data_IF_697781061994
#
_entry.id   IF_697781061994
#
_cell.length_a   1.000
_cell.length_b   1.000
_cell.length_c   1.000
_cell.angle_alpha   90.00
_cell.angle_beta   90.00
_cell.angle_gamma   90.00
#
_symmetry.space_group_name_H-M   'P 1'
#
loop_
_entity.id
_entity.type
_entity.pdbx_description
1 polymer ?
#
# COMPACT_ATOMS: atom_id res chain seq x y z
N UNK A 1 -36.16 0.72 -37.71
CA UNK A 1 -36.15 -0.30 -37.13
C UNK A 1 -35.15 -0.96 -36.24
N UNK A 2 -34.54 -1.17 -37.39
CA UNK A 2 -32.76 -1.84 -36.96
C UNK A 2 -31.91 -0.88 -35.98
N UNK A 3 -31.59 0.10 -35.54
CA UNK A 3 -31.21 1.55 -35.21
C UNK A 3 -31.62 1.76 -33.88
N UNK A 4 -32.97 1.34 -33.57
CA UNK A 4 -33.54 1.69 -32.48
C UNK A 4 -33.95 0.52 -31.15
N UNK A 5 -33.19 -0.87 -31.51
CA UNK A 5 -32.98 -2.05 -30.95
C UNK A 5 -31.13 -1.85 -30.34
N UNK A 6 -30.28 -1.28 -30.89
CA UNK A 6 -29.44 -1.13 -30.69
C UNK A 6 -28.78 -0.24 -29.35
N UNK A 7 -29.73 1.07 -29.94
CA UNK A 7 -29.57 1.67 -28.48
C UNK A 7 -30.21 1.60 -26.77
N UNK A 8 -31.56 0.46 -27.29
CA UNK A 8 -31.72 -0.08 -25.93
C UNK A 8 -31.06 -1.10 -25.43
N UNK A 9 -30.32 -1.39 -26.10
CA UNK A 9 -29.42 -3.02 -25.43
C UNK A 9 -28.21 -2.23 -24.87
N UNK A 10 -27.82 -0.75 -25.51
CA UNK A 10 -26.86 -0.22 -24.69
C UNK A 10 -27.21 0.69 -23.43
N UNK A 11 -27.96 1.13 -23.47
CA UNK A 11 -28.88 1.88 -22.15
C UNK A 11 -29.16 0.51 -21.28
N UNK A 12 -29.47 -0.52 -21.23
CA UNK A 12 -29.61 -1.43 -20.47
C UNK A 12 -28.15 -2.06 -19.54
N UNK A 13 -27.13 -1.87 -20.59
CA UNK A 13 -26.32 -2.64 -19.71
C UNK A 13 -25.60 -1.68 -19.46
N UNK A 14 -25.68 -0.43 -19.29
CA UNK A 14 -25.25 0.83 -18.60
C UNK A 14 -25.75 0.93 -17.16
N UNK A 15 -27.33 0.74 -17.19
CA UNK A 15 -28.01 0.88 -16.29
C UNK A 15 -28.02 -0.27 -15.15
N UNK A 16 -27.19 -1.22 -15.49
CA UNK A 16 -27.28 -2.32 -14.53
C UNK A 16 -26.08 -2.42 -13.60
N UNK A 17 -24.69 -1.62 -14.22
CA UNK A 17 -23.33 -1.02 -13.78
C UNK A 17 -23.76 -0.11 -12.26
N UNK A 18 -24.41 0.75 -12.71
CA UNK A 18 -25.03 1.75 -12.24
C UNK A 18 -25.97 1.70 -10.53
N UNK A 19 -26.80 0.21 -10.73
CA UNK A 19 -27.57 -0.02 -9.67
C UNK A 19 -26.67 -0.93 -8.21
N UNK A 20 -25.71 -1.58 -8.91
CA UNK A 20 -24.42 -2.27 -7.50
C UNK A 20 -23.95 -1.43 -6.74
N UNK A 21 -23.71 0.11 -7.37
CA UNK A 21 -23.13 1.07 -6.29
C UNK A 21 -23.44 1.27 -5.59
N UNK A 22 -24.54 1.12 -5.20
CA UNK A 22 -25.75 1.81 -3.85
C UNK A 22 -26.01 0.96 -3.24
N UNK A 23 -25.34 0.27 -2.03
CA UNK A 23 -25.17 -1.14 -1.41
C UNK A 23 -23.97 -0.72 -0.51
N UNK A 24 -23.07 -0.83 -1.13
CA UNK A 24 -21.68 -0.29 -0.16
C UNK A 24 -21.70 1.18 0.32
N UNK A 25 -21.85 1.53 1.39
CA UNK A 25 -21.87 2.80 1.92
C UNK A 25 -20.48 2.96 2.54
N UNK A 26 -19.27 2.99 1.47
CA UNK A 26 -18.17 3.40 2.40
C UNK A 26 -17.83 4.73 2.37
N UNK A 27 -18.37 5.40 3.51
CA UNK A 27 -18.02 6.71 3.67
C UNK A 27 -16.78 7.46 3.67
N UNK A 28 -16.46 7.56 2.98
CA UNK A 28 -15.03 8.80 2.63
C UNK A 28 -15.68 9.90 2.66
N UNK A 29 -15.50 10.69 3.90
CA UNK A 29 -15.27 12.05 3.62
C UNK A 29 -14.86 12.97 2.56
N UNK A 30 -15.28 13.08 1.19
CA UNK A 30 -14.76 14.37 0.16
C UNK A 30 -13.50 14.09 0.21
N UNK A 31 -12.76 13.43 -1.04
CA UNK A 31 -11.70 12.96 -2.09
C UNK A 31 -10.67 13.19 -0.85
N UNK A 32 -9.79 12.14 -0.78
CA UNK A 32 -7.93 11.83 -0.41
C UNK A 32 -7.34 11.76 -1.70
N UNK A 33 -7.06 13.20 -1.90
CA UNK A 33 -5.89 12.76 -3.26
C UNK A 33 -5.19 12.13 -2.47
N UNK A 34 -4.29 11.80 -3.41
CA UNK A 34 -2.70 11.52 -3.54
C UNK A 34 -2.18 12.39 -2.86
N UNK A 35 -1.18 12.32 -2.15
CA UNK A 35 0.04 13.02 -1.65
C UNK A 35 1.06 12.62 -1.17
N UNK A 36 2.31 13.38 -0.80
CA UNK A 36 3.82 12.52 -0.64
C UNK A 36 4.26 13.21 0.52
N UNK A 37 4.09 12.09 1.71
CA UNK A 37 4.45 13.10 3.11
C UNK A 37 5.60 13.85 3.19
N UNK A 38 6.54 13.43 2.20
CA UNK A 38 8.51 13.74 1.87
C UNK A 38 8.30 15.08 0.99
N UNK A 39 7.22 15.30 0.15
CA UNK A 39 7.16 16.23 -0.48
C UNK A 39 6.84 17.69 0.19
N UNK A 40 7.23 18.68 -0.63
CA UNK A 40 6.86 20.24 -0.40
C UNK A 40 5.53 20.83 -0.19
N UNK A 41 5.69 21.31 1.30
CA UNK A 41 4.61 21.59 1.89
C UNK A 41 3.37 22.58 1.36
N UNK A 42 2.41 23.34 0.98
CA UNK A 42 1.42 21.91 1.60
C UNK A 42 1.61 21.15 0.02
N UNK A 43 1.71 19.34 0.67
CA UNK A 43 1.04 18.52 -0.14
C UNK A 43 -0.38 18.11 -0.14
N UNK A 44 -1.16 19.11 0.91
CA UNK A 44 -2.67 18.67 0.74
C UNK A 44 -3.34 19.65 0.80
N UNK A 45 -4.62 20.44 0.31
CA UNK A 45 -5.47 21.35 0.30
C UNK A 45 -5.39 21.64 1.33
N UNK A 46 -6.22 23.17 1.77
CA UNK A 46 -6.83 23.95 2.91
C UNK A 46 -7.64 24.69 2.13
N UNK A 47 -9.05 23.81 2.21
CA UNK A 47 -9.81 24.70 1.49
C UNK A 47 -11.17 24.32 2.49
N UNK A 48 -11.71 25.71 2.02
CA UNK A 48 -12.99 26.34 2.89
C UNK A 48 -13.07 25.78 4.44
N UNK A 49 -11.83 26.15 4.84
CA UNK A 49 -11.69 26.33 6.73
C UNK A 49 -11.37 24.79 7.02
N UNK A 50 -11.03 23.69 6.38
CA UNK A 50 -10.74 22.46 6.63
C UNK A 50 -9.23 22.17 5.91
N UNK A 51 -8.92 21.56 7.11
CA UNK A 51 -7.41 20.66 7.66
C UNK A 51 -6.65 19.51 6.94
N UNK A 52 -6.40 19.48 6.01
CA UNK A 52 -5.84 18.07 5.63
C UNK A 52 -4.58 17.73 6.05
N UNK A 53 -4.22 16.64 6.66
CA UNK A 53 -2.89 16.38 6.57
C UNK A 53 -2.58 14.47 5.71
N UNK A 54 -1.22 15.03 5.62
CA UNK A 54 -0.34 13.92 4.09
C UNK A 54 -0.74 12.69 5.00
N UNK A 55 -1.31 11.82 5.17
CA UNK A 55 -0.63 10.26 5.55
C UNK A 55 -0.25 9.29 4.55
N UNK A 56 0.90 8.47 5.26
CA UNK A 56 1.36 7.74 4.28
C UNK A 56 0.31 5.98 4.36
N UNK A 57 0.46 5.63 3.49
CA UNK A 57 -0.40 4.67 3.35
C UNK A 57 0.90 2.73 3.43
N UNK A 58 1.87 3.32 3.54
CA UNK A 58 3.00 2.44 3.19
C UNK A 58 3.16 1.19 4.78
N UNK A 59 2.51 0.33 4.98
CA UNK A 59 3.24 -0.92 6.42
C UNK A 59 4.52 -1.39 6.27
N UNK A 60 5.13 -0.88 5.71
CA UNK A 60 6.42 -1.42 5.60
C UNK A 60 7.22 -1.30 7.36
N UNK A 61 7.91 -2.18 7.14
CA UNK A 61 8.37 -2.56 8.60
C UNK A 61 9.51 -3.52 8.75
N UNK A 62 10.95 -3.43 9.57
CA UNK A 62 11.58 -3.51 9.95
C UNK A 62 12.26 -3.93 11.21
N UNK A 63 12.52 -5.53 11.33
CA UNK A 63 13.11 -5.77 12.90
C UNK A 63 14.60 -6.07 12.65
N UNK A 64 15.54 -5.05 13.52
CA UNK A 64 16.83 -4.82 13.24
C UNK A 64 17.73 -5.62 13.68
N UNK A 65 17.23 -6.93 14.62
CA UNK A 65 18.10 -8.37 15.32
C UNK A 65 17.47 -9.40 14.27
N UNK A 66 16.60 -9.12 13.01
CA UNK A 66 16.90 -10.24 11.81
C UNK A 66 16.34 -9.07 10.70
N UNK A 67 16.75 -9.07 9.81
CA UNK A 67 16.78 -7.99 8.09
C UNK A 67 15.98 -9.23 7.66
N UNK A 68 16.37 -9.96 7.94
CA UNK A 68 15.67 -11.41 6.36
C UNK A 68 14.12 -11.13 6.92
N UNK A 69 13.69 -11.71 8.52
CA UNK A 69 12.25 -11.46 8.98
C UNK A 69 11.30 -10.13 8.32
N UNK A 70 9.96 -10.95 7.40
CA UNK A 70 8.79 -10.10 7.36
C UNK A 70 8.23 -9.71 8.65
N UNK A 71 7.78 -8.46 8.86
CA UNK A 71 7.41 -8.20 10.14
C UNK A 71 6.16 -7.21 9.95
N UNK A 72 5.15 -6.85 11.13
CA UNK A 72 4.25 -5.97 11.16
C UNK A 72 4.53 -4.72 11.52
N UNK A 73 4.31 -3.97 11.49
CA UNK A 73 5.05 -2.53 11.66
C UNK A 73 4.20 -2.36 13.49
N UNK A 74 5.51 -1.82 14.53
CA UNK A 74 4.69 -1.53 15.34
C UNK A 74 4.54 -0.13 16.17
N UNK A 75 3.09 0.24 15.72
CA UNK A 75 2.90 1.57 16.11
C UNK A 75 2.81 1.71 17.66
N UNK A 76 2.22 3.35 17.99
CA UNK A 76 2.28 3.62 19.16
C UNK A 76 0.88 2.63 19.70
N UNK A 77 0.75 1.64 20.46
CA UNK A 77 -0.27 1.41 21.51
C UNK A 77 -0.87 0.12 20.29
N UNK A 78 -0.11 -0.43 19.07
CA UNK A 78 -0.16 -1.86 18.70
C UNK A 78 0.43 -3.00 18.55
N UNK A 79 0.08 -4.10 18.39
CA UNK A 79 0.59 -4.90 18.69
C UNK A 79 1.82 -5.69 17.15
N UNK A 80 2.68 -4.89 16.43
CA UNK A 80 3.36 -5.16 15.83
C UNK A 80 5.27 -5.29 16.25
N UNK A 81 5.65 -6.01 15.56
CA UNK A 81 7.18 -6.36 16.11
C UNK A 81 7.88 -5.39 15.08
N UNK A 82 8.25 -4.71 14.06
CA UNK A 82 9.55 -4.34 13.31
C UNK A 82 8.98 -2.47 13.42
N UNK A 83 10.49 -2.13 13.62
CA UNK A 83 10.09 -0.44 13.10
C UNK A 83 9.62 -0.05 12.16
N UNK A 84 8.30 1.18 11.84
CA UNK A 84 7.65 1.34 10.13
C UNK A 84 9.02 2.11 9.94
N UNK A 85 8.78 1.60 8.25
CA UNK A 85 9.72 2.19 7.27
C UNK A 85 9.43 3.64 6.44
N UNK A 86 8.37 3.79 6.68
CA UNK A 86 7.58 5.33 5.59
C UNK A 86 6.14 5.54 6.66
N UNK A 87 6.00 4.80 7.64
CA UNK A 87 4.96 4.82 8.54
C UNK A 87 5.17 5.48 10.02
N UNK A 88 4.32 5.75 10.68
CA UNK A 88 4.14 6.24 12.34
C UNK A 88 5.21 7.46 12.55
N UNK A 89 6.20 7.00 13.09
CA UNK A 89 7.30 8.12 12.99
C UNK A 89 8.32 8.57 11.96
N UNK A 90 8.07 8.15 11.41
CA UNK A 90 8.70 7.99 9.94
C UNK A 90 7.86 8.40 8.27
N UNK A 91 6.32 9.03 9.11
CA UNK A 91 5.80 9.00 8.11
C UNK A 91 6.50 10.32 7.71
N UNK A 92 7.34 11.47 7.43
CA UNK A 92 7.65 12.62 6.89
C UNK A 92 8.89 12.34 5.69
N UNK A 93 9.02 11.13 5.55
CA UNK A 93 10.27 10.17 4.35
C UNK A 93 9.81 9.41 3.33
N UNK A 94 8.22 9.38 4.17
CA UNK A 94 7.43 8.45 2.76
C UNK A 94 7.36 9.56 1.32
N UNK A 95 6.93 8.33 0.49
CA UNK A 95 6.58 9.11 -0.88
C UNK A 95 5.18 9.09 -1.41
N UNK A 96 4.58 7.88 -0.63
CA UNK A 96 2.97 7.39 -1.01
C UNK A 96 2.33 7.94 0.28
N UNK A 97 1.05 8.50 -0.13
CA UNK A 97 0.38 8.77 1.02
C UNK A 97 -1.24 9.18 0.65
N UNK A 98 -2.07 9.47 1.50
CA UNK A 98 -3.71 9.87 1.18
C UNK A 98 -3.68 11.69 1.93
N UNK A 99 -4.36 12.41 1.19
CA UNK A 99 -4.66 13.56 2.36
C UNK A 99 -6.06 13.05 2.77
N UNK A 100 -5.87 13.06 4.24
CA UNK A 100 -6.91 13.00 5.18
C UNK A 100 -7.23 13.96 5.77
N UNK A 101 -8.59 14.08 6.12
CA UNK A 101 -9.07 15.38 7.10
C UNK A 101 -8.85 14.73 8.39
N UNK A 102 -8.42 16.47 9.05
CA UNK A 102 -7.87 16.36 10.70
C UNK A 102 -9.21 16.00 11.16
N UNK A 103 -8.74 15.29 12.00
CA UNK A 103 -9.95 14.90 12.82
C UNK A 103 -10.87 13.53 12.46
N UNK A 104 -11.04 13.30 11.14
CA UNK A 104 -11.79 12.45 10.44
C UNK A 104 -11.59 11.27 10.90
N UNK A 105 -10.51 10.56 11.66
CA UNK A 105 -10.11 9.11 12.22
C UNK A 105 -10.41 9.13 13.28
N UNK A 106 -11.89 8.25 13.42
CA UNK A 106 -11.80 7.76 14.88
C UNK A 106 -10.82 7.79 15.73
N UNK A 107 -10.36 8.09 16.83
CA UNK A 107 -9.34 7.50 17.70
C UNK A 107 -9.31 6.19 17.84
N UNK A 108 -9.61 5.27 17.55
CA UNK A 108 -9.41 3.95 18.16
C UNK A 108 -8.75 3.42 16.56
N UNK A 109 -8.96 3.84 15.39
CA UNK A 109 -8.47 3.66 13.96
C UNK A 109 -7.22 4.80 13.84
N UNK A 110 -7.44 5.72 14.93
CA UNK A 110 -5.78 6.61 14.04
C UNK A 110 -4.52 6.33 15.18
N UNK A 111 -3.32 6.69 14.58
CA UNK A 111 -2.18 6.58 15.02
C UNK A 111 -1.82 7.63 16.19
N UNK A 112 -1.07 7.02 16.79
CA UNK A 112 -0.89 8.02 17.88
C UNK A 112 0.74 8.93 18.13
N UNK A 113 1.55 8.31 16.61
CA UNK A 113 2.90 8.37 16.74
C UNK A 113 2.92 10.26 16.14
N UNK A 114 4.11 10.42 16.64
CA UNK A 114 4.63 12.25 17.17
C UNK A 114 4.22 12.76 15.38
N UNK A 115 4.76 12.03 14.13
CA UNK A 115 4.47 12.70 12.61
C UNK A 115 3.19 12.06 11.84
N UNK A 116 2.59 11.64 12.71
CA UNK A 116 1.18 10.83 12.09
C UNK A 116 -0.06 10.81 12.74
N UNK A 117 0.22 11.35 13.74
CA UNK A 117 -1.15 11.88 14.77
C UNK A 117 -2.55 11.74 14.21
N UNK A 118 -3.14 11.43 14.49
CA UNK A 118 -4.80 11.14 13.75
C UNK A 118 -4.52 10.44 12.20
N UNK A 119 -3.47 10.33 11.63
CA UNK A 119 -3.68 9.17 10.14
C UNK A 119 -3.98 8.06 10.67
N UNK A 120 -4.91 7.49 9.75
CA UNK A 120 -5.60 5.95 9.80
C UNK A 120 -4.32 5.50 9.90
N UNK A 121 -4.00 4.50 10.26
CA UNK A 121 -3.08 2.83 10.60
C UNK A 121 -2.82 2.24 9.11
N UNK A 122 -1.65 2.48 8.56
CA UNK A 122 -1.34 1.26 7.45
C UNK A 122 -1.29 0.46 7.80
N UNK A 123 -1.69 -0.56 6.76
CA UNK A 123 -2.19 -1.91 6.68
C UNK A 123 -1.23 -2.85 4.94
N UNK A 124 -1.20 -3.75 5.29
CA UNK A 124 -0.88 -4.59 3.84
C UNK A 124 -2.46 -5.71 3.85
N UNK A 125 -3.23 -5.13 2.55
CA UNK A 125 -3.98 -5.85 2.17
C UNK A 125 -3.70 -7.56 1.94
N UNK A 126 -2.42 -7.95 1.56
CA UNK A 126 -1.95 -9.05 1.41
C UNK A 126 -1.64 -10.10 2.97
N UNK A 127 -1.45 -9.16 3.78
CA UNK A 127 -1.50 -10.12 5.31
C UNK A 127 -2.68 -10.98 5.40
N UNK A 128 -2.40 -12.00 6.31
CA UNK A 128 -3.57 -12.99 6.37
C UNK A 128 -4.14 -11.86 7.98
N UNK A 129 -5.47 -12.75 7.94
CA UNK A 129 -6.36 -12.23 9.16
C UNK A 129 -6.03 -11.79 10.68
N UNK A 130 -4.90 -12.75 10.84
CA UNK A 130 -4.15 -12.48 12.27
C UNK A 130 -3.43 -11.22 12.23
N UNK A 131 -2.70 -11.27 11.07
CA UNK A 131 -1.66 -9.78 11.55
C UNK A 131 -2.63 -8.72 10.92
N UNK A 132 -3.57 -8.78 10.43
CA UNK A 132 -4.61 -7.22 9.92
C UNK A 132 -5.10 -7.48 11.70
N UNK A 133 -5.53 -8.52 12.31
CA UNK A 133 -6.35 -8.11 13.82
C UNK A 133 -5.47 -7.44 15.00
N UNK A 134 -3.83 -8.16 14.12
CA UNK A 134 -3.28 -7.36 15.44
C UNK A 134 -2.59 -5.85 15.27
N UNK A 135 -2.88 -5.64 13.96
CA UNK A 135 -2.35 -4.22 13.39
C UNK A 135 -3.13 -3.31 13.55
N UNK A 136 -4.54 -3.90 13.05
CA UNK A 136 -5.68 -2.72 13.08
C UNK A 136 -6.51 -2.78 13.55
N UNK A 137 -6.98 -3.92 14.66
CA UNK A 137 -7.48 -4.47 15.60
C UNK A 137 -8.81 -5.32 15.43
N UNK A 138 -9.25 -6.12 15.85
CA UNK A 138 -9.85 -7.49 15.58
C UNK A 138 -11.30 -6.74 14.94
N UNK A 139 -11.82 -7.26 13.76
CA UNK A 139 -12.84 -7.00 13.06
C UNK A 139 -13.11 -6.17 11.98
N UNK A 140 -11.62 -5.73 12.25
CA UNK A 140 -11.28 -4.26 11.22
C UNK A 140 -10.69 -5.04 9.50
N UNK A 141 -10.73 -4.62 8.59
CA UNK A 141 -10.67 -5.46 7.37
C UNK A 141 -9.09 -3.94 6.70
N UNK A 142 -8.51 -4.88 5.87
CA UNK A 142 -7.62 -3.98 5.39
C UNK A 142 -7.26 -3.69 3.86
N UNK A 143 -7.67 -2.35 3.43
CA UNK A 143 -8.18 -1.77 2.13
C UNK A 143 -7.40 -1.25 1.26
N UNK A 144 -6.63 -1.91 0.12
CA UNK A 144 -5.91 -1.12 -0.70
C UNK A 144 -6.55 0.15 -1.11
N UNK A 145 -5.45 1.14 -1.39
CA UNK A 145 -5.80 2.77 -1.24
C UNK A 145 -5.10 3.16 -2.63
N UNK A 146 -4.56 2.20 -3.28
CA UNK A 146 -3.85 1.97 -4.59
C UNK A 146 -4.10 1.27 -5.49
N UNK A 147 -4.68 1.48 -7.07
CA UNK A 147 -4.95 -0.14 -8.07
C UNK A 147 -3.69 0.24 -8.57
N UNK A 148 -3.22 -1.49 -9.01
CA UNK A 148 -1.69 -1.58 -9.53
C UNK A 148 -2.20 -1.02 -11.19
N UNK A 149 -1.01 -0.91 -11.50
CA UNK A 149 -0.68 -0.47 -13.06
C UNK A 149 -0.22 -1.62 -13.77
N UNK A 150 0.09 -1.84 -14.94
CA UNK A 150 0.67 -3.09 -16.05
C UNK A 150 1.89 -2.73 -15.68
N UNK A 151 2.70 -1.06 -15.30
CA UNK A 151 4.39 -1.35 -15.09
C UNK A 151 4.17 -1.79 -13.61
N UNK A 152 3.74 -1.93 -12.91
CA UNK A 152 3.98 -2.26 -11.45
C UNK A 152 4.08 -4.02 -11.71
N UNK A 153 4.11 -4.47 -12.98
CA UNK A 153 3.85 -6.06 -12.92
C UNK A 153 5.30 -6.92 -13.37
N UNK A 154 5.70 -7.71 -13.19
CA UNK A 154 7.47 -8.63 -13.43
C UNK A 154 6.58 -9.91 -13.55
N UNK A 155 7.20 -10.32 -14.64
CA UNK A 155 6.83 -11.92 -14.99
C UNK A 155 8.11 -13.01 -13.97
N UNK A 156 7.07 -13.46 -13.35
CA UNK A 156 8.07 -14.62 -12.33
C UNK A 156 7.70 -15.40 -12.89
N UNK A 157 8.90 -16.45 -13.56
CA UNK A 157 8.88 -17.85 -14.06
C UNK A 157 8.49 -18.48 -13.22
N UNK A 158 8.80 -18.76 -12.15
CA UNK A 158 8.49 -19.37 -10.48
C UNK A 158 7.12 -20.17 -10.35
N UNK A 159 6.36 -18.89 -10.62
CA UNK A 159 5.12 -19.18 -10.36
C UNK A 159 4.10 -19.26 -11.48
N UNK A 160 3.06 -20.57 -11.31
CA UNK A 160 2.31 -20.71 -13.03
C UNK A 160 3.17 -21.81 -13.80
N UNK A 161 2.35 -22.68 -14.69
CA UNK A 161 2.97 -23.67 -15.39
C UNK A 161 3.62 -23.25 -16.17
N UNK A 162 3.77 -22.01 -16.91
CA UNK A 162 4.43 -21.02 -17.82
C UNK A 162 5.18 -19.56 -17.27
N UNK A 163 5.35 -19.40 -15.84
CA UNK A 163 5.34 -17.89 -15.28
C UNK A 163 4.27 -17.46 -15.22
N UNK A 164 4.39 -15.94 -14.37
CA UNK A 164 3.18 -15.78 -14.00
C UNK A 164 3.28 -14.02 -14.08
N UNK A 165 2.76 -13.15 -14.41
CA UNK A 165 2.96 -11.75 -13.94
C UNK A 165 2.19 -11.72 -12.17
N UNK A 166 3.02 -11.07 -11.80
CA UNK A 166 2.65 -10.66 -10.34
C UNK A 166 3.42 -9.34 -10.02
N UNK A 167 2.42 -9.03 -8.77
CA UNK A 167 3.23 -7.00 -8.68
C UNK A 167 4.53 -7.54 -8.28
N UNK A 168 5.50 -6.21 -8.69
CA UNK A 168 6.95 -5.60 -8.39
C UNK A 168 7.02 -6.01 -6.55
N UNK A 169 8.37 -6.52 -6.12
CA UNK A 169 8.96 -6.21 -4.56
C UNK A 169 10.14 -5.99 -4.71
N UNK A 170 10.36 -5.32 -3.49
CA UNK A 170 12.03 -5.32 -3.82
C UNK A 170 12.72 -6.38 -3.75
N UNK A 171 12.28 -7.42 -3.13
CA UNK A 171 13.20 -9.01 -3.64
C UNK A 171 14.00 -8.63 -6.00
N UNK A 172 12.62 -8.26 -6.44
CA UNK A 172 12.92 -8.39 -7.94
C UNK A 172 14.24 -7.11 -8.28
N UNK A 173 14.75 -6.74 -7.13
CA UNK A 173 15.93 -5.46 -7.40
C UNK A 173 17.24 -6.24 -7.93
N UNK A 174 17.77 -5.91 -8.59
CA UNK A 174 18.75 -6.28 -8.89
C UNK A 174 19.93 -6.37 -7.38
N UNK A 175 20.52 -7.47 -7.68
CA UNK A 175 21.65 -7.89 -6.56
C UNK A 175 21.36 -8.30 -5.24
N UNK A 176 19.84 -8.06 -5.04
CA UNK A 176 18.85 -8.24 -3.53
C UNK A 176 18.48 -9.57 -3.80
N UNK A 177 18.88 -10.15 -4.67
CA UNK A 177 18.43 -12.30 -4.30
C UNK A 177 17.33 -12.78 -4.79
N UNK A 178 16.04 -11.93 -5.55
CA UNK A 178 14.99 -12.42 -5.93
C UNK A 178 15.21 -12.27 -7.68
N UNK A 179 14.17 -12.07 -8.35
CA UNK A 179 13.97 -11.78 -9.81
C UNK A 179 15.23 -11.19 -10.40
N UNK A 180 15.27 -10.60 -10.09
CA UNK A 180 16.79 -9.29 -10.32
C UNK A 180 15.81 -8.40 -11.58
N UNK A 181 15.12 -8.68 -11.71
CA UNK A 181 14.00 -7.81 -12.61
C UNK A 181 14.14 -6.38 -12.90
N UNK A 182 14.83 -5.36 -11.78
CA UNK A 182 14.01 -4.14 -11.85
C UNK A 182 15.03 -3.72 -11.00
N UNK A 183 15.44 -2.08 -11.60
CA UNK A 183 16.70 -1.72 -10.45
C UNK A 183 15.99 -0.05 -9.52
N UNK A 184 14.26 -0.51 -9.50
CA UNK A 184 13.32 0.55 -8.67
C UNK A 184 13.62 1.73 -8.78
N UNK A 185 13.97 2.24 -10.07
CA UNK A 185 14.47 4.09 -10.77
C UNK A 185 12.81 4.58 -10.28
N UNK A 186 13.36 5.79 -10.25
CA UNK A 186 11.80 7.03 -10.02
C UNK A 186 11.23 7.25 -11.32
N UNK A 187 11.25 6.28 -12.30
CA UNK A 187 10.36 5.77 -13.40
C UNK A 187 9.77 4.24 -13.59
N UNK A 188 10.24 3.71 -12.83
CA UNK A 188 9.87 2.18 -13.04
C UNK A 188 8.84 1.99 -11.26
N UNK A 189 7.60 1.50 -12.27
CA UNK A 189 6.54 0.82 -11.55
C UNK A 189 5.35 2.13 -11.49
N UNK A 190 4.33 2.25 -11.76
CA UNK A 190 3.62 3.49 -11.61
C UNK A 190 3.15 3.82 -9.82
N UNK A 191 3.02 2.52 -9.18
CA UNK A 191 2.82 2.70 -7.75
C UNK A 191 3.63 2.47 -7.30
N UNK A 192 4.84 2.43 -7.28
CA UNK A 192 6.24 2.19 -6.18
C UNK A 192 6.43 3.14 -5.29
N UNK A 193 6.50 2.73 -4.02
CA UNK A 193 6.21 3.45 -2.49
C UNK A 193 7.54 4.29 -2.30
N UNK A 194 8.40 3.95 -2.84
CA UNK A 194 9.74 5.17 -2.71
C UNK A 194 10.56 4.43 -3.90
N UNK A 195 10.06 6.01 -4.88
CA UNK A 195 10.12 5.94 -6.12
C UNK A 195 12.03 6.33 -6.29
N UNK A 196 12.83 5.29 -6.61
CA UNK A 196 14.36 5.37 -6.50
C UNK A 196 14.68 5.69 -5.17
N UNK A 197 14.01 4.75 -4.45
CA UNK A 197 15.15 4.48 -3.06
C UNK A 197 15.36 5.24 -2.35
N UNK A 198 14.59 6.73 -1.71
CA UNK A 198 15.01 8.05 -1.41
C UNK A 198 14.82 7.04 -0.19
N UNK A 199 13.55 6.87 0.58
CA UNK A 199 13.22 7.15 1.72
C UNK A 199 13.69 6.13 2.51
N UNK A 200 14.16 4.82 1.61
CA UNK A 200 15.32 3.98 2.02
C UNK A 200 16.36 4.43 2.60
N UNK A 201 17.17 5.30 1.94
CA UNK A 201 18.33 5.78 1.90
C UNK A 201 18.61 6.78 3.11
N UNK A 202 17.30 7.68 3.45
CA UNK A 202 17.04 8.54 4.24
C UNK A 202 16.28 7.64 6.06
N UNK A 203 16.12 6.49 5.89
CA UNK A 203 15.80 5.88 6.77
C UNK A 203 17.08 4.82 7.26
N UNK A 204 17.81 4.55 6.66
CA UNK A 204 19.19 3.69 7.03
C UNK A 204 19.43 4.62 7.36
N UNK A 205 20.08 6.12 6.90
CA UNK A 205 20.88 6.89 7.46
C UNK A 205 20.54 7.97 8.88
N UNK A 206 18.97 7.63 8.90
CA UNK A 206 18.63 8.08 10.05
C UNK A 206 18.78 7.10 11.63
N UNK A 207 19.62 6.07 11.54
CA UNK A 207 19.48 4.90 12.80
C UNK A 207 21.17 5.23 12.88
N UNK A 208 21.13 5.62 14.33
CA UNK A 208 22.05 6.25 14.94
C UNK A 208 23.02 5.08 14.98
N UNK A 209 24.61 5.03 14.34
CA UNK A 209 25.75 4.27 14.72
C UNK A 209 25.54 3.16 15.68
N UNK A 210 25.22 3.74 17.27
CA UNK A 210 25.50 3.10 18.34
C UNK A 210 23.95 1.94 18.44
N UNK A 211 22.98 2.17 17.66
CA UNK A 211 22.08 1.15 17.04
C UNK A 211 22.62 -0.04 16.18
N UNK A 212 23.35 0.42 15.13
CA UNK A 212 23.52 -0.72 14.20
C UNK A 212 24.60 -1.66 14.77
N UNK A 213 25.82 -1.09 15.44
CA UNK A 213 26.71 -1.48 16.37
C UNK A 213 25.88 -2.62 17.00
N UNK A 214 25.03 -2.06 17.87
CA UNK A 214 24.14 -3.17 18.73
C UNK A 214 23.62 -4.23 18.06
N UNK A 215 23.39 -4.39 16.88
CA UNK A 215 22.34 -5.47 16.24
C UNK A 215 23.57 -6.08 15.28
N UNK A 216 24.50 -5.37 15.52
CA UNK A 216 26.14 -6.40 14.45
C UNK A 216 25.62 -5.81 12.88
N UNK A 217 25.09 -5.00 12.34
CA UNK A 217 24.34 -4.35 10.96
C UNK A 217 25.14 -3.16 11.16
N UNK A 218 25.05 -3.12 9.38
CA UNK A 218 26.48 -1.57 9.06
C UNK A 218 24.73 -0.99 8.41
N UNK A 219 25.05 0.34 7.62
CA UNK A 219 23.93 1.16 7.24
C UNK A 219 23.57 0.42 5.77
N UNK A 220 24.58 -0.19 5.10
CA UNK A 220 24.46 -1.08 3.74
C UNK A 220 23.16 -2.04 3.96
N UNK A 221 23.88 -2.59 5.31
CA UNK A 221 22.55 -3.96 5.53
C UNK A 221 21.13 -3.68 5.70
N UNK A 222 20.83 -2.47 6.36
CA UNK A 222 20.06 -2.45 6.56
C UNK A 222 19.18 -1.69 5.42
N UNK A 223 20.22 -0.60 4.68
CA UNK A 223 19.17 -0.01 3.35
C UNK A 223 19.05 -0.94 2.25
N UNK A 224 19.45 -2.04 2.26
CA UNK A 224 19.44 -3.17 1.51
C UNK A 224 18.13 -3.83 2.14
N UNK A 225 18.37 -3.91 3.18
CA UNK A 225 17.13 -4.89 3.96
C UNK A 225 15.59 -4.06 3.75
N UNK A 226 16.00 -2.81 3.94
CA UNK A 226 14.54 -1.38 3.56
C UNK A 226 14.23 -1.60 1.86
N UNK A 227 15.21 -1.46 1.00
CA UNK A 227 15.03 -1.98 -0.47
C UNK A 227 13.99 -3.55 -0.61
N UNK A 228 14.45 -4.67 -0.08
CA UNK A 228 13.75 -5.44 0.00
C UNK A 228 12.33 -5.75 0.31
N UNK A 229 11.68 -4.74 1.52
CA UNK A 229 10.67 -4.08 1.99
C UNK A 229 9.40 -3.13 1.29
N UNK A 230 10.17 -3.14 -0.11
CA UNK A 230 9.70 -2.10 -1.00
C UNK A 230 8.74 -2.88 -1.80
N UNK A 231 7.56 -2.42 -1.89
CA UNK A 231 6.42 -2.78 -2.74
C UNK A 231 5.58 -1.90 -3.88
N UNK A 232 4.12 -2.24 -4.71
CA UNK A 232 4.08 -1.29 -4.85
C UNK A 232 2.34 -1.64 -4.80
N UNK A 233 1.50 -0.65 -4.99
CA UNK A 233 0.04 -0.63 -4.92
C UNK A 233 -0.47 -1.34 -3.60
N UNK A 234 -0.53 -3.02 -4.53
CA UNK A 234 -1.02 -4.27 -3.85
C UNK A 234 -0.68 -4.03 -2.04
N UNK A 235 -0.06 -4.02 -1.45
CA UNK A 235 0.68 -4.10 -0.41
C UNK A 235 0.44 -2.71 0.23
N UNK A 236 -0.09 -1.46 -0.25
CA UNK A 236 -0.49 -1.05 0.92
C UNK A 236 -2.06 -0.18 1.03
N UNK A 237 -2.12 0.53 1.98
CA UNK A 237 -3.49 0.01 2.42
C UNK A 237 -3.72 1.06 3.63
N UNK A 238 -5.24 0.96 4.46
CA UNK A 238 -5.54 1.37 5.80
C UNK A 238 -6.54 0.30 6.09
N UNK A 239 -6.51 0.26 7.42
CA UNK A 239 -6.93 0.08 8.75
C UNK A 239 -9.01 0.35 8.61
N UNK A 240 -9.69 -0.02 8.38
CA UNK A 240 -11.23 0.28 7.92
C UNK A 240 -11.69 -0.65 8.79
N UNK A 241 -12.12 0.35 10.07
CA UNK A 241 -12.48 -0.03 11.10
C UNK A 241 -14.45 0.51 11.74
N UNK A 242 -15.83 -0.06 11.25
CA UNK A 242 -16.71 0.70 11.78
C UNK A 242 -17.72 -0.18 11.14
N UNK A 243 -18.66 0.21 11.59
CA UNK A 243 -20.36 -0.71 11.16
C UNK A 243 -20.64 0.31 9.57
N UNK A 244 -20.15 -0.75 8.95
CA UNK A 244 -21.05 -0.13 7.39
C UNK A 244 -19.48 -0.54 6.51
N UNK A 245 -18.31 -0.94 6.83
CA UNK A 245 -17.46 -1.46 6.01
C UNK A 245 -17.06 -2.82 5.85
N UNK A 246 -18.13 -3.69 5.16
CA UNK A 246 -17.64 -5.29 5.38
C UNK A 246 -17.11 -5.59 4.10
N UNK A 247 -16.61 -4.56 3.04
CA UNK A 247 -15.61 -5.23 2.05
C UNK A 247 -14.91 -4.10 1.60
N UNK A 248 -13.74 -4.19 0.84
CA UNK A 248 -12.72 -3.35 0.44
C UNK A 248 -13.11 -3.40 -1.58
N UNK A 249 -12.71 -2.79 -2.25
CA UNK A 249 -13.42 -2.76 -3.65
C UNK A 249 -12.68 -3.41 -4.47
N UNK A 250 -11.24 -3.09 -4.49
CA UNK A 250 -10.22 -4.01 -4.87
C UNK A 250 -9.98 -5.56 -4.21
N UNK A 251 -10.82 -5.90 -2.79
CA UNK A 251 -10.74 -7.42 -2.68
C UNK A 251 -11.63 -8.17 -3.04
N UNK A 252 -12.81 -7.80 -3.70
CA UNK A 252 -13.62 -8.27 -4.41
C UNK A 252 -13.11 -9.47 -5.22
N UNK A 253 -14.37 -10.77 -5.13
CA UNK A 253 -13.69 -12.05 -6.06
C UNK A 253 -13.66 -11.66 -7.11
N UNK A 254 -14.74 -10.94 -7.82
CA UNK A 254 -14.52 -10.39 -9.26
C UNK A 254 -13.38 -9.87 -9.84
N UNK A 255 -13.16 -8.89 -8.94
CA UNK A 255 -12.21 -8.00 -9.03
C UNK A 255 -10.49 -8.37 -9.98
N UNK A 256 -10.34 -7.62 -10.62
CA UNK A 256 -8.88 -8.57 -11.33
C UNK A 256 -7.57 -7.32 -11.81
N UNK A 257 -6.65 -7.42 -11.06
CA UNK A 257 -5.53 -6.46 -11.14
C UNK A 257 -5.11 -6.57 -12.17
N UNK A 258 -3.93 -5.17 -12.41
CA UNK A 258 -3.68 -5.13 -13.72
C UNK A 258 -2.79 -6.40 -14.28
N UNK A 259 -1.93 -6.87 -13.19
CA UNK A 259 -1.38 -8.21 -13.03
C UNK A 259 -2.25 -9.70 -13.35
N UNK A 260 -2.88 -9.63 -12.84
CA UNK A 260 -4.05 -10.72 -13.13
C UNK A 260 -4.38 -10.46 -14.78
N UNK A 261 -4.97 -9.35 -14.76
CA UNK A 261 -5.46 -9.03 -16.50
C UNK A 261 -4.41 -9.34 -17.28
N UNK A 262 -3.11 -9.21 -17.14
CA UNK A 262 -2.39 -9.72 -18.46
C UNK A 262 -1.72 -10.83 -18.22
N UNK A 263 -2.25 -11.66 -17.21
CA UNK A 263 -2.14 -12.99 -17.05
C UNK A 263 -3.37 -13.81 -18.07
N UNK A 264 -4.78 -13.09 -17.74
CA UNK A 264 -5.91 -13.40 -18.47
C UNK A 264 -5.83 -13.13 -19.79
N UNK A 265 -5.03 -12.19 -20.28
CA UNK A 265 -4.67 -11.57 -21.62
C UNK A 265 -3.82 -12.08 -22.23
N UNK A 266 -3.07 -13.01 -21.78
CA UNK A 266 -1.59 -13.85 -22.10
C UNK A 266 -2.21 -15.21 -22.04
N UNK A 267 -3.67 -15.42 -21.71
CA UNK A 267 -3.64 -17.00 -21.41
C UNK A 267 -2.67 -17.88 -20.42
N UNK A 268 -2.31 -17.31 -19.84
CA UNK A 268 -1.62 -17.93 -18.97
C UNK A 268 -2.04 -18.34 -17.16
N UNK A 269 -1.88 -19.83 -17.29
CA UNK A 269 -2.02 -20.87 -16.49
C UNK A 269 -1.44 -21.18 -15.09
N UNK A 270 -2.25 -21.96 -14.34
CA UNK A 270 -1.52 -21.97 -12.52
C UNK A 270 -0.92 -20.53 -11.65
N UNK A 271 -1.67 -19.20 -11.81
CA UNK A 271 -1.38 -18.03 -11.76
C UNK A 271 -1.83 -17.80 -9.71
N UNK A 272 -2.22 -18.49 -9.40
CA UNK A 272 -3.76 -18.20 -8.15
C UNK A 272 -3.27 -19.70 -7.89
#
# INVERSE_FOLDING_TARGET
MRLLKIVLAHVAVFGIAAAVASSCTVNYPTTAFRCSPAGASPNCPTQGGEEYQCCSDDPAAIKLGDLAAEVTPRYTGRDGEGSPIFSGVNNPISRSGMCIKSGSVPAAGALADVNASGCPVPCNPTWDSGDVDDICGEGSICCQTVELEADDCVLDPDIGDAGCWRPATGNDIVDLGGLEVTSWTANEHSTNQDPGGVGCRTFAEGVGSDVLEANGITEDNLKAACFRRLTVGNQRGFCLGGTGVNACPLAQSSYRDACEQMNDAQARSGCG
#
